data_IF_413982018476
#
_entry.id   IF_413982018476
#
_cell.length_a   1.000
_cell.length_b   1.000
_cell.length_c   1.000
_cell.angle_alpha   90.00
_cell.angle_beta   90.00
_cell.angle_gamma   90.00
#
_symmetry.space_group_name_H-M   'P 1'
#
loop_
_entity.id
_entity.type
_entity.pdbx_description
1 polymer ?
#
# COMPACT_ATOMS: atom_id res chain seq x y z
N UNK A 1 2.92 -44.92 16.80
CA UNK A 1 3.27 -44.01 15.61
C UNK A 1 2.57 -43.02 16.04
N UNK A 2 3.19 -41.52 16.57
CA UNK A 2 2.58 -40.34 16.78
C UNK A 2 1.87 -39.97 15.97
N UNK A 3 0.68 -39.70 15.94
CA UNK A 3 -0.13 -39.10 15.12
C UNK A 3 0.62 -38.21 14.39
N UNK A 4 0.72 -37.82 12.88
CA UNK A 4 1.30 -36.46 12.34
C UNK A 4 0.29 -35.47 12.96
N UNK A 5 0.92 -34.17 13.43
CA UNK A 5 0.05 -33.40 14.13
C UNK A 5 -0.42 -32.50 12.36
N UNK A 6 -1.68 -32.42 12.22
CA UNK A 6 -2.43 -31.34 10.97
C UNK A 6 -2.08 -30.68 10.99
N UNK A 7 -2.18 -29.86 11.83
CA UNK A 7 -1.04 -28.43 11.77
C UNK A 7 0.42 -28.40 11.92
N UNK A 8 1.23 -29.31 11.44
CA UNK A 8 2.42 -29.00 12.02
C UNK A 8 3.26 -28.30 10.75
N UNK A 9 4.43 -28.05 10.98
CA UNK A 9 5.40 -27.04 9.70
C UNK A 9 4.89 -27.83 8.47
N UNK A 10 5.15 -29.21 8.26
CA UNK A 10 5.37 -30.29 7.40
C UNK A 10 4.03 -29.81 6.18
N UNK A 11 2.92 -30.50 7.23
CA UNK A 11 1.77 -30.44 6.71
C UNK A 11 1.20 -29.05 6.23
N UNK A 12 1.52 -27.82 6.76
CA UNK A 12 1.00 -26.57 6.09
C UNK A 12 2.26 -26.29 5.16
N UNK A 13 3.27 -26.43 5.14
CA UNK A 13 4.12 -26.32 4.08
C UNK A 13 3.81 -27.25 2.40
N UNK A 14 3.40 -28.45 2.91
CA UNK A 14 2.41 -29.07 1.55
C UNK A 14 1.07 -28.36 1.17
N UNK A 15 0.28 -27.49 1.42
CA UNK A 15 -0.62 -27.00 1.21
C UNK A 15 -0.33 -25.57 0.67
N UNK A 16 0.31 -24.42 1.11
CA UNK A 16 1.03 -23.15 0.88
C UNK A 16 1.81 -23.31 -0.06
N UNK A 17 1.41 -23.43 -1.27
CA UNK A 17 1.96 -23.43 -2.58
C UNK A 17 2.77 -22.39 -3.02
N UNK A 18 2.37 -21.49 -2.42
CA UNK A 18 2.85 -20.16 -2.16
C UNK A 18 3.97 -19.69 -1.78
N UNK A 19 3.90 -20.23 -0.62
CA UNK A 19 5.32 -19.80 0.74
C UNK A 19 4.67 -18.80 1.60
N UNK A 20 3.23 -18.39 1.78
CA UNK A 20 2.51 -17.22 2.10
C UNK A 20 3.04 -16.94 3.83
N UNK A 21 3.31 -18.54 4.47
CA UNK A 21 3.88 -18.24 5.80
C UNK A 21 5.30 -18.27 5.91
N UNK A 22 6.15 -17.98 4.54
CA UNK A 22 7.49 -17.44 4.73
C UNK A 22 7.34 -16.19 4.71
N UNK A 23 6.27 -15.38 3.46
CA UNK A 23 6.21 -14.55 3.56
C UNK A 23 5.78 -13.46 4.80
N UNK A 24 4.75 -14.23 5.72
CA UNK A 24 4.41 -13.05 7.02
C UNK A 24 5.84 -13.36 7.78
N UNK A 25 6.26 -14.68 7.55
CA UNK A 25 7.51 -14.54 8.82
C UNK A 25 8.44 -13.02 8.43
N UNK A 26 8.59 -13.26 7.28
CA UNK A 26 9.54 -12.31 7.04
C UNK A 26 9.20 -10.98 6.80
N UNK A 27 7.88 -10.63 7.20
CA UNK A 27 7.21 -9.35 7.61
C UNK A 27 8.50 -8.10 8.18
N UNK A 28 9.19 -8.26 9.43
CA UNK A 28 10.25 -7.52 10.10
C UNK A 28 11.27 -7.68 9.08
N UNK A 29 11.84 -8.06 7.88
CA UNK A 29 12.85 -7.42 6.75
C UNK A 29 12.27 -6.96 6.05
N UNK A 30 10.97 -7.29 5.54
CA UNK A 30 10.77 -6.26 4.40
C UNK A 30 10.05 -4.85 5.06
N UNK A 31 9.82 -4.58 6.00
CA UNK A 31 9.48 -3.64 6.78
C UNK A 31 10.56 -2.65 6.72
N UNK A 32 11.86 -3.15 6.93
CA UNK A 32 13.39 -2.77 7.14
C UNK A 32 13.81 -2.33 5.42
N UNK A 33 13.48 -2.95 5.16
CA UNK A 33 13.75 -3.37 3.75
C UNK A 33 13.25 -1.80 3.07
N UNK A 34 11.55 -1.59 3.30
CA UNK A 34 10.67 -0.86 2.60
C UNK A 34 11.44 0.61 3.32
N UNK A 35 11.79 1.07 4.79
CA UNK A 35 11.91 2.07 5.48
C UNK A 35 13.33 2.73 5.25
N UNK A 36 14.53 1.32 4.53
CA UNK A 36 15.60 2.00 4.04
C UNK A 36 15.82 2.49 2.80
N UNK A 37 14.55 1.72 1.49
CA UNK A 37 14.17 2.42 0.54
C UNK A 37 13.74 3.71 0.45
N UNK A 38 12.78 4.23 1.50
CA UNK A 38 12.10 5.08 1.32
C UNK A 38 13.20 6.48 1.82
N UNK A 39 14.34 5.73 3.23
CA UNK A 39 15.10 6.71 3.24
C UNK A 39 16.18 7.35 2.67
N UNK A 40 16.60 6.12 1.45
CA UNK A 40 17.30 6.01 0.37
C UNK A 40 17.20 7.08 -0.61
N UNK A 41 15.88 6.84 -0.57
CA UNK A 41 15.46 7.22 -2.18
C UNK A 41 15.93 9.63 -2.21
N UNK A 42 15.92 9.87 -0.53
CA UNK A 42 16.26 10.85 -0.66
C UNK A 42 15.06 11.91 -0.98
N UNK A 43 14.15 11.41 -1.01
CA UNK A 43 12.86 12.16 -1.30
C UNK A 43 12.79 13.54 -0.86
N UNK A 44 12.73 14.65 -1.60
CA UNK A 44 12.61 15.71 -1.25
C UNK A 44 10.85 16.18 -0.21
N UNK A 45 11.20 16.72 0.90
CA UNK A 45 9.95 17.59 1.19
C UNK A 45 8.94 18.42 0.24
N UNK A 46 8.15 17.81 -0.16
CA UNK A 46 7.10 18.75 -1.24
C UNK A 46 6.12 18.99 -0.22
N UNK A 47 5.11 19.92 -0.45
CA UNK A 47 4.37 20.62 0.40
C UNK A 47 2.85 19.82 -0.32
N UNK A 48 2.50 18.86 0.29
CA UNK A 48 1.07 18.14 -0.20
C UNK A 48 0.15 19.45 0.46
N UNK A 49 0.12 20.40 -0.07
CA UNK A 49 -0.83 21.41 0.59
C UNK A 49 -2.80 21.12 0.43
N UNK A 50 -2.68 20.35 -0.76
CA UNK A 50 -4.16 19.57 -1.00
C UNK A 50 -4.33 18.56 -1.02
N UNK A 51 -3.54 17.86 0.49
CA UNK A 51 -3.79 16.41 0.77
C UNK A 51 -2.62 15.84 0.35
N UNK A 52 -3.22 14.10 0.51
CA UNK A 52 -3.28 12.61 -0.20
C UNK A 52 -4.04 11.96 -0.27
N UNK A 53 -4.04 11.45 -1.13
CA UNK A 53 -4.49 10.34 -1.80
C UNK A 53 -4.14 9.44 -2.36
N UNK A 54 -4.22 8.09 -1.42
CA UNK A 54 -3.56 6.71 -2.02
C UNK A 54 -4.18 5.91 -2.96
N UNK A 55 -4.05 5.97 -4.50
CA UNK A 55 -4.89 4.90 -5.13
C UNK A 55 -4.74 3.61 -5.30
N UNK A 56 -4.73 2.68 -4.86
CA UNK A 56 -4.36 1.37 -4.84
C UNK A 56 -5.60 0.12 -4.22
N UNK A 57 -5.46 -1.02 -5.14
CA UNK A 57 -7.19 -1.62 -4.83
C UNK A 57 -6.29 -3.21 -3.70
N UNK A 58 -7.56 -3.58 -3.09
CA UNK A 58 -6.92 -4.63 -1.48
C UNK A 58 -6.18 -4.70 -1.28
N UNK A 59 -4.99 -5.52 -1.01
CA UNK A 59 -3.54 -5.59 -0.70
C UNK A 59 -2.84 -3.61 0.06
N UNK A 60 -2.65 -3.18 -2.14
CA UNK A 60 -1.82 -1.90 -2.42
C UNK A 60 -3.29 -0.80 -1.47
N UNK A 61 -4.19 -0.73 -1.44
CA UNK A 61 -4.90 0.61 -0.57
C UNK A 61 -4.93 0.21 1.15
N UNK A 62 -4.23 -0.85 1.67
CA UNK A 62 -4.04 -1.24 3.02
C UNK A 62 -3.01 -0.05 3.96
N UNK A 63 -1.52 -0.11 3.43
CA UNK A 63 -0.71 0.96 3.97
C UNK A 63 -1.27 1.93 4.08
N UNK A 64 -2.39 2.99 3.13
CA UNK A 64 -2.83 3.92 2.99
C UNK A 64 -3.84 4.40 4.38
N UNK A 65 -4.70 3.12 4.24
CA UNK A 65 -5.27 2.93 5.64
C UNK A 65 -5.07 3.10 6.53
N UNK A 66 -3.58 2.30 7.19
CA UNK A 66 -2.98 2.44 8.37
C UNK A 66 -2.26 3.84 8.79
N UNK A 67 -1.80 4.16 7.82
CA UNK A 67 -1.37 5.27 7.69
C UNK A 67 -2.50 6.84 8.18
N UNK A 68 -3.35 6.68 7.81
CA UNK A 68 -5.01 7.48 7.85
C UNK A 68 -5.33 7.18 9.57
N UNK A 69 -5.14 5.56 10.08
CA UNK A 69 -6.03 5.52 11.30
C UNK A 69 -4.45 6.14 12.61
N UNK A 70 -3.40 5.52 11.51
CA UNK A 70 -2.43 5.93 13.11
C UNK A 70 -2.28 7.44 12.88
N UNK A 71 -2.11 8.70 11.77
CA UNK A 71 -2.13 9.70 11.85
C UNK A 71 -3.40 10.64 12.19
N UNK A 72 -4.70 10.11 12.03
CA UNK A 72 -5.61 10.94 11.81
C UNK A 72 -5.84 12.29 12.93
N UNK A 73 -5.93 12.11 13.93
CA UNK A 73 -6.06 13.54 14.60
C UNK A 73 -4.78 14.59 14.20
N UNK A 74 -3.34 14.02 14.12
CA UNK A 74 -2.71 15.02 13.62
C UNK A 74 -1.94 15.43 12.45
N UNK A 75 -2.73 14.96 11.16
CA UNK A 75 -2.97 14.92 9.58
C UNK A 75 -3.04 16.04 9.65
N UNK A 76 -1.97 17.15 9.39
CA UNK A 76 -2.61 18.76 8.84
C UNK A 76 -3.31 18.55 7.56
N UNK A 77 -3.51 17.62 6.62
CA UNK A 77 -3.88 18.08 5.08
C UNK A 77 -4.83 16.44 5.27
N UNK A 78 -6.16 16.93 4.53
CA UNK A 78 -6.84 15.23 4.17
C UNK A 78 -5.72 14.38 3.48
N UNK A 79 -6.39 13.07 4.12
CA UNK A 79 -5.81 11.76 3.64
C UNK A 79 -7.16 10.92 3.04
N UNK A 80 -6.82 10.15 1.88
CA UNK A 80 -7.66 9.32 1.40
C UNK A 80 -7.10 8.18 0.61
N UNK A 81 -7.64 7.19 0.57
CA UNK A 81 -7.64 5.55 -0.49
C UNK A 81 -8.78 5.64 -1.29
N UNK A 82 -8.41 6.10 -2.74
CA UNK A 82 -9.14 5.29 -3.92
C UNK A 82 -8.92 4.19 -4.48
N UNK A 83 -10.24 3.33 -3.75
CA UNK A 83 -9.79 1.93 -4.49
C UNK A 83 -10.58 1.89 -5.42
N UNK A 84 -10.88 2.18 -6.58
CA UNK A 84 -11.73 2.36 -8.18
C UNK A 84 -10.99 2.73 -8.95
N UNK A 85 -11.83 3.03 -9.79
CA UNK A 85 -11.54 4.18 -11.17
C UNK A 85 -11.09 5.43 -10.97
N UNK A 86 -11.50 5.89 -9.68
CA UNK A 86 -12.02 7.58 -10.05
C UNK A 86 -10.89 8.15 -8.70
N UNK A 87 -10.52 9.33 -9.01
CA UNK A 87 -10.26 10.36 -7.85
C UNK A 87 -11.18 10.94 -7.17
N UNK A 88 -10.79 10.85 -5.93
CA UNK A 88 -12.48 11.52 -5.04
C UNK A 88 -12.42 13.17 -5.65
N UNK A 89 -13.46 13.96 -5.64
CA UNK A 89 -13.54 14.63 -6.66
C UNK A 89 -13.89 16.36 -5.55
N UNK A 90 -12.87 16.24 -4.94
CA UNK A 90 -12.18 17.10 -4.06
C UNK A 90 -10.69 17.02 -4.23
N UNK A 91 -10.26 16.30 -4.90
CA UNK A 91 -8.83 16.20 -5.88
C UNK A 91 -8.55 17.13 -6.69
N UNK A 92 -7.34 17.73 -6.67
CA UNK A 92 -7.08 19.21 -7.44
C UNK A 92 -5.11 18.87 -7.64
N UNK A 93 -5.01 20.26 -8.55
CA UNK A 93 -3.39 20.15 -8.35
C UNK A 93 -2.40 20.42 -7.71
N UNK A 94 -2.87 20.11 -6.44
CA UNK A 94 -2.66 20.65 -5.21
C UNK A 94 -2.70 19.06 -4.19
N UNK A 95 -3.30 18.22 -4.45
CA UNK A 95 -2.69 16.93 -4.11
C UNK A 95 -2.43 16.29 -4.83
N UNK A 96 -1.46 15.61 -3.75
CA UNK A 96 -0.21 14.45 -3.99
C UNK A 96 -0.98 12.96 -4.27
N UNK A 97 -0.94 12.42 -5.48
CA UNK A 97 -1.60 11.14 -5.67
C UNK A 97 -0.32 9.93 -5.41
N UNK A 98 -0.42 9.30 -4.78
CA UNK A 98 0.21 8.09 -4.68
C UNK A 98 -0.41 6.69 -5.38
N UNK A 99 0.38 6.32 -6.33
CA UNK A 99 -0.68 4.91 -6.64
C UNK A 99 0.42 3.96 -6.29
N UNK A 100 -0.64 3.13 -5.86
CA UNK A 100 0.30 2.18 -5.19
C UNK A 100 -0.75 0.50 -5.83
N UNK A 101 0.24 -0.18 -6.42
CA UNK A 101 0.01 -1.56 -7.44
C UNK A 101 1.30 -2.29 -6.97
N UNK A 102 0.85 -3.69 -6.63
CA UNK A 102 1.82 -4.68 -6.82
C UNK A 102 2.33 -5.45 -8.08
N UNK A 103 1.08 -5.53 -8.78
CA UNK A 103 1.50 -5.82 -10.31
C UNK A 103 1.91 -5.03 -11.23
N UNK A 104 2.02 -3.77 -10.39
CA UNK A 104 1.99 -2.57 -11.67
C UNK A 104 1.11 -2.46 -13.00
N UNK A 105 0.14 -3.00 -12.77
CA UNK A 105 -0.78 -3.08 -14.04
C UNK A 105 -2.06 -3.01 -13.85
N UNK A 106 -2.58 -2.90 -12.26
CA UNK A 106 -3.95 -2.59 -11.73
C UNK A 106 -4.51 -1.46 -12.34
N UNK A 107 -5.89 -2.07 -13.25
CA UNK A 107 -6.47 -0.76 -13.81
C UNK A 107 -6.91 -0.19 -13.66
N UNK A 108 -7.87 -0.22 -12.24
CA UNK A 108 -8.16 0.88 -11.86
C UNK A 108 -6.88 2.01 -10.37
N UNK A 109 -5.80 1.54 -10.51
CA UNK A 109 -4.96 2.23 -10.15
C UNK A 109 -4.20 2.96 -11.30
N UNK A 110 -3.96 3.00 -12.98
CA UNK A 110 -3.89 3.08 -13.69
C UNK A 110 -4.69 4.50 -14.10
N UNK A 111 -6.44 4.17 -13.82
CA UNK A 111 -7.03 5.18 -14.14
C UNK A 111 -6.83 6.02 -13.06
N UNK A 112 -6.54 6.00 -12.10
CA UNK A 112 -6.23 7.34 -11.11
C UNK A 112 -4.99 8.07 -11.29
N UNK A 113 -3.90 7.14 -11.79
CA UNK A 113 -2.80 7.99 -12.14
C UNK A 113 -2.81 8.51 -13.72
N UNK A 114 -3.76 8.35 -14.57
CA UNK A 114 -4.26 9.10 -15.77
C UNK A 114 -5.34 10.40 -15.11
N UNK A 115 -6.05 9.96 -14.45
CA UNK A 115 -6.97 11.01 -13.95
C UNK A 115 -6.09 12.16 -13.34
N UNK A 116 -4.86 11.48 -12.44
CA UNK A 116 -4.44 12.68 -11.46
C UNK A 116 -3.16 13.43 -12.63
N UNK A 117 -2.67 13.03 -13.84
CA UNK A 117 -2.18 13.34 -14.96
C UNK A 117 -2.66 14.90 -15.49
N UNK A 118 -4.29 14.31 -15.54
CA UNK A 118 -4.83 15.72 -16.30
C UNK A 118 -5.07 16.92 -15.17
N UNK A 119 -5.22 16.75 -13.76
CA UNK A 119 -5.48 17.45 -13.07
C UNK A 119 -4.01 18.87 -12.59
N UNK A 120 -2.95 18.36 -13.28
CA UNK A 120 -1.62 18.91 -13.30
C UNK A 120 -0.99 18.37 -11.81
#
# INVERSE_FOLDING_TARGET
MAASDPLGRDAVAAVDTTAQVAEILDLPTHLRDALWRVDSAGLRRAPASGGLVVAGMGGSGIGGRLAIAALGPRARRPMSVAAGYSLPPWTGAQTTVLCSSYSGATEETLACYDAAGVLG
#
